data_IF_576415909902
#
_entry.id   IF_576415909902
#
_cell.length_a   1.000
_cell.length_b   1.000
_cell.length_c   1.000
_cell.angle_alpha   90.00
_cell.angle_beta   90.00
_cell.angle_gamma   90.00
#
_symmetry.space_group_name_H-M   'P 1'
#
loop_
_entity.id
_entity.type
_entity.pdbx_description
1 polymer ?
#
# COMPACT_ATOMS: atom_id res chain seq x y z
N UNK A 1 -26.11 -6.49 7.71
CA UNK A 1 -25.52 -5.46 7.58
C UNK A 1 -23.84 -5.01 7.28
N UNK A 2 -23.39 -6.16 7.01
CA UNK A 2 -22.27 -6.02 6.37
C UNK A 2 -21.93 -6.29 4.79
N UNK A 3 -22.80 -6.72 3.91
CA UNK A 3 -22.88 -6.71 2.83
C UNK A 3 -23.51 -5.77 2.06
N UNK A 4 -23.75 -4.50 2.39
CA UNK A 4 -23.86 -3.24 1.41
C UNK A 4 -22.89 -2.28 1.41
N UNK A 5 -22.05 -2.39 2.04
CA UNK A 5 -20.34 -1.69 2.41
C UNK A 5 -19.40 -2.29 1.44
N UNK A 6 -19.86 -3.65 1.79
CA UNK A 6 -18.62 -4.34 0.84
C UNK A 6 -18.69 -4.10 -1.01
N UNK A 7 -19.83 -3.79 -1.43
CA UNK A 7 -20.46 -3.18 -2.82
C UNK A 7 -19.92 -1.87 -3.09
N UNK A 8 -19.66 -1.35 -2.33
CA UNK A 8 -19.28 0.50 -2.24
C UNK A 8 -17.79 -0.02 -2.49
N UNK A 9 -17.16 -0.65 -1.52
CA UNK A 9 -15.28 -1.41 -1.09
C UNK A 9 -15.07 -1.50 -2.21
N UNK A 10 -15.56 -2.54 -3.26
CA UNK A 10 -15.23 -3.35 -4.13
C UNK A 10 -14.30 -2.00 -5.55
N UNK A 11 -14.90 -0.72 -5.44
CA UNK A 11 -14.92 0.03 -6.57
C UNK A 11 -13.05 0.63 -6.24
N UNK A 12 -12.81 0.38 -5.31
CA UNK A 12 -12.17 1.34 -4.82
C UNK A 12 -10.61 -0.43 -4.36
N UNK A 13 -10.91 -0.98 -4.55
CA UNK A 13 -10.06 -2.29 -4.76
C UNK A 13 -9.08 -2.23 -6.07
N UNK A 14 -7.59 -2.17 -5.54
CA UNK A 14 -6.81 -2.88 -6.17
C UNK A 14 -6.36 -3.92 -6.58
N UNK A 15 -5.94 -4.29 -7.75
CA UNK A 15 -5.70 -5.81 -8.53
C UNK A 15 -4.55 -5.70 -8.67
N UNK A 16 -3.62 -4.76 -8.85
CA UNK A 16 -2.34 -4.64 -9.48
C UNK A 16 -1.46 -4.91 -8.63
N UNK A 17 -1.91 -4.99 -6.93
CA UNK A 17 -0.33 -4.95 -6.09
C UNK A 17 -0.49 -6.93 -6.09
N UNK A 18 1.30 -6.81 -5.80
CA UNK A 18 1.57 -8.14 -6.07
C UNK A 18 1.47 -8.86 -4.70
N UNK A 19 1.19 -10.22 -4.40
CA UNK A 19 1.30 -10.86 -3.07
C UNK A 19 2.56 -10.62 -2.25
N UNK A 20 2.69 -10.05 -1.41
CA UNK A 20 4.50 -10.15 -0.15
C UNK A 20 3.93 -10.00 0.99
N UNK A 21 4.75 -10.38 2.15
CA UNK A 21 4.37 -10.75 3.68
C UNK A 21 5.52 -10.11 4.12
N UNK A 22 5.06 -9.87 5.83
CA UNK A 22 6.27 -9.73 6.33
C UNK A 22 7.65 -10.64 6.34
N UNK A 23 8.60 -9.82 6.08
CA UNK A 23 9.92 -10.15 5.94
C UNK A 23 10.14 -10.03 4.38
N UNK A 24 9.63 -9.72 3.63
CA UNK A 24 10.07 -9.20 2.30
C UNK A 24 10.47 -7.81 1.99
N UNK A 25 11.68 -7.61 1.03
CA UNK A 25 12.01 -6.62 0.71
C UNK A 25 11.22 -5.96 -0.40
N UNK A 26 10.68 -4.99 -0.35
CA UNK A 26 10.10 -4.01 -1.37
C UNK A 26 10.35 -2.91 -1.71
N UNK A 27 10.10 -2.42 -3.06
CA UNK A 27 10.40 -1.36 -3.32
C UNK A 27 9.12 -0.25 -3.79
N UNK A 28 8.78 0.41 -2.40
CA UNK A 28 7.44 1.21 -2.78
C UNK A 28 7.88 2.68 -3.79
N UNK A 29 6.94 2.90 -4.58
CA UNK A 29 7.23 4.09 -5.54
C UNK A 29 6.14 5.17 -4.99
N UNK A 30 6.11 6.24 -4.61
CA UNK A 30 5.37 7.02 -3.29
C UNK A 30 5.25 8.25 -4.72
N UNK A 31 4.71 8.71 -5.73
CA UNK A 31 4.38 9.61 -6.07
C UNK A 31 3.75 11.23 -4.86
N UNK A 32 5.22 11.81 -5.37
CA UNK A 32 5.02 13.23 -4.58
C UNK A 32 4.93 14.12 -5.17
N UNK A 33 3.26 14.73 -4.50
CA UNK A 33 3.05 16.16 -5.55
C UNK A 33 3.04 17.43 -4.78
N UNK A 34 4.06 18.13 -5.11
CA UNK A 34 4.34 18.75 -4.18
C UNK A 34 4.19 20.62 -5.25
N UNK A 35 2.76 21.01 -4.81
CA UNK A 35 1.86 22.48 -5.56
C UNK A 35 2.16 21.62 -6.71
N UNK A 36 2.85 22.41 -7.87
CA UNK A 36 2.97 22.37 -9.62
C UNK A 36 3.79 21.19 -9.83
N UNK A 37 4.69 21.11 -9.06
CA UNK A 37 5.94 20.11 -8.91
C UNK A 37 5.65 18.53 -8.25
N UNK A 38 5.66 17.39 -9.35
CA UNK A 38 5.81 16.05 -9.12
C UNK A 38 6.82 15.11 -9.48
N UNK A 39 7.25 14.15 -8.44
CA UNK A 39 8.36 13.52 -8.19
C UNK A 39 8.18 11.94 -7.80
N UNK A 40 8.59 10.47 -8.10
CA UNK A 40 8.50 9.63 -8.12
C UNK A 40 9.49 9.13 -7.36
N UNK A 41 9.40 9.16 -5.77
CA UNK A 41 10.27 9.16 -4.44
C UNK A 41 10.16 7.03 -4.15
N UNK A 42 11.30 6.59 -5.06
CA UNK A 42 11.56 5.20 -4.51
C UNK A 42 11.27 5.34 -2.79
N UNK A 43 10.97 3.90 -2.28
CA UNK A 43 11.20 3.76 -0.91
C UNK A 43 11.59 2.45 -0.63
N UNK A 44 12.65 2.02 -0.51
CA UNK A 44 12.80 0.47 -0.36
C UNK A 44 13.47 -0.10 0.94
N UNK A 45 12.68 -0.87 1.61
CA UNK A 45 13.13 -1.69 2.78
C UNK A 45 12.14 -3.51 3.06
N UNK A 46 12.30 -3.32 4.36
CA UNK A 46 11.63 -4.64 4.65
C UNK A 46 10.35 -4.43 5.40
N UNK A 47 9.86 -5.18 4.86
CA UNK A 47 8.15 -5.22 5.33
C UNK A 47 8.35 -6.04 6.51
N UNK A 48 7.35 -5.03 7.54
CA UNK A 48 7.83 -5.35 8.61
C UNK A 48 6.17 -5.89 9.90
N UNK A 49 5.08 -5.30 8.68
CA UNK A 49 4.39 -5.65 9.25
C UNK A 49 2.75 -5.38 8.00
N UNK A 50 2.11 -6.49 8.25
CA UNK A 50 0.33 -6.31 7.54
C UNK A 50 -0.52 -6.60 8.15
N UNK A 51 -2.05 -6.02 7.70
CA UNK A 51 -2.56 -5.79 8.98
C UNK A 51 -3.89 -5.09 8.03
N UNK A 52 -4.88 -5.59 8.73
CA UNK A 52 -6.55 -5.31 7.98
C UNK A 52 -6.80 -5.89 6.82
N UNK A 53 -7.96 -5.66 6.41
CA UNK A 53 -8.34 -6.65 4.93
C UNK A 53 -8.93 -5.80 4.20
N UNK A 54 -9.40 -6.27 2.98
CA UNK A 54 -9.87 -5.59 1.70
C UNK A 54 -9.47 -3.83 2.01
N UNK A 55 -9.94 -3.01 1.47
CA UNK A 55 -9.92 -1.58 1.23
C UNK A 55 -9.09 -0.57 2.49
N UNK A 56 -9.45 -1.59 3.92
CA UNK A 56 -8.50 -0.98 5.14
C UNK A 56 -7.47 -1.99 5.56
N UNK A 57 -6.45 -2.39 4.64
CA UNK A 57 -5.50 -2.98 4.39
C UNK A 57 -4.31 -2.30 4.38
N UNK A 58 -3.24 -2.16 5.32
CA UNK A 58 -2.20 -1.42 5.66
C UNK A 58 -0.98 -2.29 5.85
N UNK A 59 0.00 -1.53 5.49
CA UNK A 59 1.46 -2.63 5.49
C UNK A 59 2.71 -1.46 5.99
N UNK A 60 3.55 -2.17 6.40
CA UNK A 60 4.84 -0.96 7.34
C UNK A 60 6.41 -1.71 7.08
N UNK A 61 6.70 -0.32 5.76
CA UNK A 61 8.08 -0.73 5.79
C UNK A 61 9.39 -0.14 6.23
N UNK A 62 9.85 -0.73 7.04
CA UNK A 62 11.22 -0.73 8.02
C UNK A 62 12.66 -0.38 6.30
N UNK A 63 12.63 1.31 6.51
CA UNK A 63 14.52 1.22 5.52
C UNK A 63 15.53 1.01 6.90
N UNK A 64 16.24 0.59 6.27
CA UNK A 64 18.24 1.12 7.25
C UNK A 64 18.73 2.14 5.80
N UNK A 65 19.02 3.46 7.12
CA UNK A 65 19.64 4.21 5.52
C UNK A 65 21.18 4.08 5.97
#
# INVERSE_FOLDING_TARGET
>A
MASLLDGVNAATLRSDVPAFRPGDTVNVHVRVIEGNRSRIQQFKGVVIRRQGSGVSETFTVRKVS
#
